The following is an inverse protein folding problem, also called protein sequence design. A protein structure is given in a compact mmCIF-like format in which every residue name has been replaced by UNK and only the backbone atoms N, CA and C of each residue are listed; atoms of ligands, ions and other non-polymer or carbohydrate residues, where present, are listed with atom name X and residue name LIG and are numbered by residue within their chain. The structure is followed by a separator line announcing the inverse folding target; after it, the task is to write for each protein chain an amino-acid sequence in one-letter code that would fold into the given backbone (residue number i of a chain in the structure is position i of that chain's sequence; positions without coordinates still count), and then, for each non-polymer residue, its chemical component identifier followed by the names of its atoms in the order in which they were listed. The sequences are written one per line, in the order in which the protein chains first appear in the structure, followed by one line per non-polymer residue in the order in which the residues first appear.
data_IF_431196482168
#
_entry.id   IF_431196482168
#
_cell.length_a   1.000
_cell.length_b   1.000
_cell.length_c   1.000
_cell.angle_alpha   90.00
_cell.angle_beta   90.00
_cell.angle_gamma   90.00
#
_symmetry.space_group_name_H-M   'P 1'
#
loop_
_entity.id
_entity.type
_entity.pdbx_description
1 polymer ?
#
# COMPACT_ATOMS: atom_id res chain seq x y z
N UNK A 1 11.55 -12.31 11.91
CA UNK A 1 10.77 -11.42 12.07
C UNK A 1 9.50 -11.21 11.49
N UNK A 2 8.38 -10.63 12.00
CA UNK A 2 7.22 -10.42 10.85
C UNK A 2 7.17 -9.53 10.69
N UNK A 3 7.03 -9.21 8.88
CA UNK A 3 6.95 -8.25 8.41
C UNK A 3 6.06 -7.94 7.06
N UNK A 4 5.41 -6.98 7.04
CA UNK A 4 4.45 -7.03 6.06
C UNK A 4 4.99 -6.62 4.84
N UNK A 5 4.18 -7.50 4.33
CA UNK A 5 5.01 -7.40 2.68
C UNK A 5 3.47 -6.67 1.28
N UNK A 6 4.24 -5.98 0.67
CA UNK A 6 3.46 -5.49 -0.53
C UNK A 6 4.04 -5.01 -1.60
N UNK A 7 2.60 -5.07 -2.53
CA UNK A 7 3.19 -4.96 -3.87
C UNK A 7 3.54 -3.49 -4.49
N UNK A 8 4.50 -2.97 -5.40
CA UNK A 8 4.34 -2.00 -5.67
C UNK A 8 4.22 -1.91 -7.43
N UNK A 9 3.27 -1.37 -7.91
CA UNK A 9 2.99 -1.20 -9.65
C UNK A 9 3.23 0.07 -9.78
N UNK A 10 3.88 0.51 -11.12
CA UNK A 10 3.94 1.67 -11.85
C UNK A 10 3.79 1.52 -13.20
N UNK A 11 3.15 2.73 -13.90
CA UNK A 11 3.67 2.77 -15.15
C UNK A 11 4.17 4.31 -15.45
N UNK A 12 3.65 5.07 -16.65
CA UNK A 12 4.27 5.96 -17.02
C UNK A 12 3.37 7.29 -16.19
N UNK A 13 2.68 6.74 -15.36
CA UNK A 13 1.84 8.43 -15.37
C UNK A 13 1.51 8.27 -13.95
N UNK A 14 1.39 6.60 -13.18
CA UNK A 14 0.81 6.91 -11.59
C UNK A 14 1.73 5.52 -11.30
N UNK A 15 1.93 5.28 -9.47
CA UNK A 15 2.18 4.61 -8.78
C UNK A 15 1.13 3.97 -7.52
N UNK A 16 1.06 2.75 -8.26
CA UNK A 16 -0.26 1.99 -6.64
C UNK A 16 1.03 1.03 -5.96
N UNK A 17 0.73 1.48 -4.67
CA UNK A 17 1.28 0.78 -3.72
C UNK A 17 -0.18 -0.21 -2.96
N UNK A 18 -0.02 -1.61 -2.78
CA UNK A 18 -0.90 -2.21 -2.57
C UNK A 18 -0.31 -3.35 -1.52
N UNK A 19 -1.32 -3.35 0.15
CA UNK A 19 -0.61 -4.16 1.20
C UNK A 19 -1.17 -5.45 0.93
N UNK A 20 -0.06 -6.99 1.12
CA UNK A 20 -0.37 -8.02 0.87
C UNK A 20 -1.06 -8.78 1.63
N UNK A 21 -1.90 -8.04 2.18
CA UNK A 21 -2.70 -8.42 3.09
C UNK A 21 -3.67 -10.40 2.96
N UNK A 22 -2.61 -11.56 3.50
CA UNK A 22 -3.25 -12.59 3.11
C UNK A 22 -4.58 -12.97 3.56
N UNK A 23 -5.64 -12.85 2.54
CA UNK A 23 -6.80 -13.53 2.94
C UNK A 23 -6.82 -14.37 4.01
N UNK A 24 -7.69 -14.09 5.28
CA UNK A 24 -7.71 -15.34 6.10
C UNK A 24 -8.97 -15.95 6.14
N UNK A 25 -7.82 -17.99 5.65
CA UNK A 25 -8.85 -18.84 5.58
C UNK A 25 -9.66 -19.10 6.90
N UNK A 26 -11.13 -18.65 6.60
CA UNK A 26 -11.92 -18.94 8.31
C UNK A 26 -12.65 -17.31 8.85
N UNK A 27 -13.92 -17.31 8.82
CA UNK A 27 -15.02 -17.97 9.07
C UNK A 27 -16.10 -17.02 8.32
N UNK A 28 -17.15 -17.60 7.51
CA UNK A 28 -18.50 -16.85 7.17
C UNK A 28 -18.44 -15.49 6.91
N UNK A 29 -17.89 -14.90 6.15
CA UNK A 29 -19.10 -13.23 6.04
C UNK A 29 -20.27 -12.77 6.21
N UNK A 30 -20.67 -12.34 7.44
CA UNK A 30 -21.77 -12.19 7.85
C UNK A 30 -22.67 -11.18 6.96
N UNK A 31 -23.74 -11.99 5.96
CA UNK A 31 -24.87 -11.64 5.44
C UNK A 31 -25.18 -10.25 5.82
N UNK A 32 -24.81 -9.17 4.33
CA UNK A 32 -24.41 -7.47 4.74
C UNK A 32 -23.36 -7.23 4.91
N UNK A 33 -22.23 -7.61 5.06
CA UNK A 33 -20.85 -7.13 5.23
C UNK A 33 -20.19 -7.15 4.08
N UNK A 34 -19.67 -6.28 3.35
CA UNK A 34 -18.94 -5.92 2.34
C UNK A 34 -16.91 -5.63 3.02
N UNK A 35 -16.55 -6.40 2.41
CA UNK A 35 -15.06 -5.96 2.67
C UNK A 35 -14.31 -5.50 2.56
N UNK A 36 -14.27 -4.19 2.78
CA UNK A 36 -13.69 -2.92 2.67
C UNK A 36 -12.24 -3.00 2.47
N UNK A 37 -10.99 -3.19 1.32
CA UNK A 37 -9.97 -3.35 1.43
C UNK A 37 -9.55 -1.95 0.65
N UNK A 38 -9.97 -1.07 0.62
CA UNK A 38 -9.24 0.81 0.18
C UNK A 38 -8.76 1.21 0.73
N UNK A 39 -8.11 1.06 2.21
CA UNK A 39 -7.38 1.56 3.13
C UNK A 39 -6.31 0.48 2.72
N UNK A 40 -6.23 -0.36 2.38
CA UNK A 40 -5.08 -1.18 1.69
C UNK A 40 -4.37 -0.59 0.29
N UNK A 41 -4.86 -0.09 -0.62
CA UNK A 41 -4.50 0.50 -1.48
C UNK A 41 -3.90 2.36 -1.48
N UNK A 42 -3.12 2.55 -2.56
CA UNK A 42 -2.57 3.81 -2.11
C UNK A 42 -1.87 3.71 -3.91
N UNK A 43 -2.56 5.43 -4.61
CA UNK A 43 -2.11 5.81 -5.54
C UNK A 43 -1.53 7.20 -5.54
N UNK A 44 -0.55 7.55 -6.42
CA UNK A 44 0.13 9.13 -6.99
C UNK A 44 0.55 9.01 -8.27
N UNK A 45 0.74 10.08 -8.24
CA UNK A 45 1.34 10.54 -9.51
C UNK A 45 3.27 9.89 -9.89
N UNK A 46 3.57 9.64 -10.86
CA UNK A 46 5.18 9.63 -10.79
C UNK A 46 6.16 11.11 -9.79
N UNK A 47 5.41 11.86 -10.41
CA UNK A 47 5.83 13.04 -9.44
C UNK A 47 5.98 13.28 -7.75
N UNK A 48 4.87 13.23 -7.69
CA UNK A 48 4.63 12.92 -5.90
C UNK A 48 5.02 11.69 -5.27
N UNK A 49 4.94 10.55 -6.01
CA UNK A 49 6.14 9.53 -5.56
C UNK A 49 7.69 9.71 -5.00
N UNK A 50 8.15 10.44 -6.55
CA UNK A 50 9.04 10.94 -6.24
C UNK A 50 10.06 11.65 -5.18
N UNK A 51 8.77 13.15 -5.09
CA UNK A 51 9.04 13.86 -3.68
C UNK A 51 8.63 12.88 -2.35
N UNK A 52 7.87 12.16 -2.17
CA UNK A 52 7.46 11.13 -1.02
C UNK A 52 9.34 10.43 -0.76
N UNK A 53 9.29 10.06 -1.50
CA UNK A 53 10.82 8.94 -1.44
C UNK A 53 11.61 10.02 -1.21
N UNK A 54 11.79 11.10 -1.73
CA UNK A 54 13.53 11.88 -1.32
C UNK A 54 12.98 12.91 0.24
N UNK A 55 11.70 12.90 0.62
CA UNK A 55 11.35 13.38 1.96
C UNK A 55 11.70 12.19 2.54
N UNK A 56 10.69 11.00 2.25
CA UNK A 56 11.16 9.81 3.51
C UNK A 56 13.09 9.44 3.56
N UNK A 57 13.25 9.13 2.41
CA UNK A 57 15.37 8.85 2.93
C UNK A 57 15.86 9.97 3.63
N UNK A 58 15.69 11.37 3.37
CA UNK A 58 15.79 13.08 3.67
C UNK A 58 15.30 12.33 5.62
N UNK A 59 14.13 12.27 5.86
CA UNK A 59 14.28 11.74 7.03
C UNK A 59 14.78 10.89 7.91
N UNK A 60 15.02 9.66 7.27
CA UNK A 60 15.84 8.09 7.42
C UNK A 60 17.00 8.33 8.17
N UNK A 61 17.61 9.37 7.36
CA UNK A 61 19.13 10.09 7.03
C UNK A 61 19.47 11.10 8.38
N UNK A 62 18.69 11.97 8.70
CA UNK A 62 18.84 12.91 9.50
C UNK A 62 17.75 13.21 10.80
N UNK A 63 17.03 12.03 10.81
CA UNK A 63 16.11 11.84 12.10
C UNK A 63 16.37 10.51 12.49
#
# INVERSE_FOLDING_TARGET
MEGHEYTLLMDGEEVMIRANQLEFEGDEMEEGMNYYDEESLSFCGIEDFLTVLKAYRSFMLNY
#
